data_IF_042798468227
#
_entry.id   IF_042798468227
#
_cell.length_a   1.000
_cell.length_b   1.000
_cell.length_c   1.000
_cell.angle_alpha   90.00
_cell.angle_beta   90.00
_cell.angle_gamma   90.00
#
_symmetry.space_group_name_H-M   'P 1'
#
loop_
_entity.id
_entity.type
_entity.pdbx_description
1 polymer ?
#
# COMPACT_ATOMS: atom_id res chain seq x y z
N UNK A 1 18.85 -18.90 -26.11
CA UNK A 1 20.00 -18.48 -25.90
C UNK A 1 18.82 -17.42 -24.66
N UNK A 2 19.24 -17.64 -23.39
CA UNK A 2 18.76 -17.23 -22.68
C UNK A 2 18.94 -15.65 -22.26
N UNK A 3 18.40 -14.38 -22.43
CA UNK A 3 19.21 -13.40 -22.10
C UNK A 3 19.52 -13.06 -20.00
N UNK A 4 20.83 -12.93 -20.16
CA UNK A 4 20.85 -12.65 -18.65
C UNK A 4 20.71 -10.93 -18.58
N UNK A 5 19.56 -10.54 -17.07
CA UNK A 5 20.02 -9.48 -16.92
C UNK A 5 20.48 -9.32 -15.78
N UNK A 6 20.47 -8.20 -15.72
CA UNK A 6 21.09 -6.76 -14.37
C UNK A 6 20.81 -7.54 -12.98
N UNK A 7 20.10 -8.39 -12.70
CA UNK A 7 19.56 -9.06 -11.62
C UNK A 7 20.24 -10.17 -11.19
N UNK A 8 20.39 -11.00 -12.51
CA UNK A 8 20.95 -12.37 -12.61
C UNK A 8 22.74 -11.76 -12.55
N UNK A 9 23.30 -10.59 -12.81
CA UNK A 9 24.44 -10.39 -12.37
C UNK A 9 25.28 -10.04 -11.16
N UNK A 10 23.73 -9.23 -10.51
CA UNK A 10 24.20 -8.99 -9.27
C UNK A 10 24.07 -10.30 -8.33
N UNK A 11 23.12 -11.20 -8.53
CA UNK A 11 23.32 -12.51 -7.68
C UNK A 11 24.51 -13.02 -7.96
N UNK A 12 25.04 -13.16 -9.01
CA UNK A 12 26.00 -14.09 -9.65
C UNK A 12 27.44 -13.53 -9.05
N UNK A 13 27.46 -11.91 -8.54
CA UNK A 13 28.68 -11.59 -8.01
C UNK A 13 28.63 -11.42 -6.32
N UNK A 14 27.41 -11.35 -5.48
CA UNK A 14 27.47 -11.83 -4.23
C UNK A 14 27.78 -13.30 -3.58
N UNK A 15 27.32 -14.10 -5.21
CA UNK A 15 28.46 -15.97 -4.77
C UNK A 15 30.09 -15.61 -5.08
N UNK A 16 30.47 -14.96 -5.01
CA UNK A 16 31.47 -14.29 -5.66
C UNK A 16 33.08 -15.77 -5.82
N UNK A 17 33.21 -16.07 -7.32
CA UNK A 17 34.49 -16.53 -7.58
C UNK A 17 34.38 -18.08 -7.67
N UNK A 18 33.97 -18.90 -6.69
CA UNK A 18 34.07 -19.93 -6.68
C UNK A 18 32.36 -20.55 -7.66
N UNK A 19 31.47 -20.04 -8.15
CA UNK A 19 30.69 -20.18 -8.91
C UNK A 19 31.06 -20.55 -10.12
N UNK A 20 32.47 -19.97 -10.88
CA UNK A 20 32.93 -19.73 -12.25
C UNK A 20 33.92 -21.09 -12.24
N UNK A 21 34.59 -21.96 -11.49
CA UNK A 21 34.83 -23.08 -11.83
C UNK A 21 34.11 -24.61 -12.00
N UNK A 22 32.80 -24.78 -11.67
CA UNK A 22 32.21 -25.48 -11.62
C UNK A 22 31.02 -25.17 -12.69
N UNK A 23 31.31 -25.32 -14.08
CA UNK A 23 29.96 -25.65 -15.05
C UNK A 23 28.61 -26.08 -14.25
N UNK A 24 28.62 -26.69 -13.38
CA UNK A 24 27.26 -27.04 -12.29
C UNK A 24 26.61 -25.27 -12.34
N UNK A 25 25.69 -25.07 -13.20
CA UNK A 25 24.66 -24.46 -12.94
C UNK A 25 24.10 -25.12 -11.45
N UNK A 26 23.47 -24.49 -10.59
CA UNK A 26 23.37 -25.17 -9.30
C UNK A 26 21.80 -25.59 -10.20
N UNK A 27 21.29 -26.84 -10.04
CA UNK A 27 20.37 -26.94 -10.48
C UNK A 27 19.00 -26.62 -10.05
N UNK A 28 19.03 -25.33 -9.79
CA UNK A 28 18.10 -25.20 -8.45
C UNK A 28 16.71 -26.27 -7.92
N UNK A 29 17.24 -26.89 -6.76
CA UNK A 29 16.80 -28.11 -6.35
C UNK A 29 15.46 -27.35 -5.77
N UNK A 30 14.48 -27.06 -6.69
CA UNK A 30 13.41 -26.05 -7.02
C UNK A 30 11.68 -26.86 -6.18
N UNK A 31 12.41 -27.95 -6.05
CA UNK A 31 11.22 -29.14 -5.80
C UNK A 31 10.83 -28.57 -4.30
N UNK A 32 11.32 -28.45 -3.26
CA UNK A 32 11.44 -28.47 -1.99
C UNK A 32 11.45 -27.39 -1.33
N UNK A 33 12.20 -26.16 -1.71
CA UNK A 33 12.01 -24.82 -1.17
C UNK A 33 10.67 -23.79 -0.61
N UNK A 34 10.45 -23.89 0.27
CA UNK A 34 9.24 -23.42 1.03
C UNK A 34 9.30 -22.26 0.68
N UNK A 35 10.31 -21.68 0.65
CA UNK A 35 10.91 -19.65 0.30
C UNK A 35 11.05 -20.06 -1.39
N UNK A 36 11.20 -20.97 -1.87
CA UNK A 36 11.08 -20.45 -3.77
C UNK A 36 9.94 -19.21 -3.97
N UNK A 37 10.56 -18.33 -4.75
CA UNK A 37 9.37 -17.51 -5.23
C UNK A 37 8.67 -18.30 -5.76
N UNK A 38 7.40 -17.91 -5.56
CA UNK A 38 6.25 -18.36 -6.49
C UNK A 38 5.82 -17.62 -7.44
N UNK A 39 5.34 -18.21 -9.12
CA UNK A 39 4.64 -17.73 -9.81
C UNK A 39 3.42 -16.72 -9.48
N UNK A 40 2.95 -15.55 -9.99
CA UNK A 40 1.95 -14.97 -9.25
C UNK A 40 0.81 -15.07 -10.16
N UNK A 41 -0.27 -15.17 -9.24
CA UNK A 41 -1.43 -15.71 -10.42
C UNK A 41 -2.03 -14.85 -11.42
N UNK A 42 -1.37 -13.71 -12.03
CA UNK A 42 -1.06 -12.89 -12.99
C UNK A 42 -0.03 -12.49 -13.55
N UNK A 43 0.50 -12.01 -14.73
CA UNK A 43 1.65 -11.42 -15.14
C UNK A 43 1.56 -10.32 -14.81
N UNK A 44 2.37 -9.96 -14.11
CA UNK A 44 2.47 -8.66 -13.64
C UNK A 44 3.18 -7.35 -14.51
N UNK A 45 2.43 -6.47 -14.40
CA UNK A 45 2.08 -5.39 -15.25
C UNK A 45 2.65 -4.01 -15.34
N UNK A 46 3.43 -4.11 -13.45
CA UNK A 46 3.87 -3.23 -12.94
C UNK A 46 5.77 -3.68 -12.55
N UNK A 47 6.27 -3.21 -12.47
CA UNK A 47 8.01 -3.66 -12.58
C UNK A 47 8.58 -2.71 -11.19
N UNK A 48 8.15 -1.80 -11.08
CA UNK A 48 8.46 -1.12 -10.01
C UNK A 48 7.42 -0.30 -8.99
N UNK A 49 7.35 -0.16 -7.77
CA UNK A 49 6.61 0.32 -6.78
C UNK A 49 7.39 1.32 -5.94
N UNK A 50 6.54 2.58 -5.48
CA UNK A 50 6.87 2.99 -4.42
C UNK A 50 5.98 2.64 -3.70
N UNK A 51 6.27 2.43 -1.95
CA UNK A 51 5.63 2.09 -0.88
C UNK A 51 5.92 3.44 -0.50
N UNK A 52 4.83 4.46 -0.01
CA UNK A 52 5.04 5.41 1.38
C UNK A 52 3.93 4.72 2.00
N UNK A 53 5.18 4.78 3.57
CA UNK A 53 4.33 4.40 5.01
C UNK A 53 4.49 5.85 5.58
N UNK A 54 3.01 6.22 6.26
CA UNK A 54 3.09 7.78 7.00
C UNK A 54 2.40 6.99 8.46
N UNK A 55 3.15 6.67 9.46
CA UNK A 55 3.22 6.40 10.68
C UNK A 55 2.69 8.44 10.92
N UNK A 56 1.11 8.44 11.91
CA UNK A 56 0.60 9.57 11.85
C UNK A 56 0.86 10.58 10.81
N UNK A 57 0.16 10.12 9.74
CA UNK A 57 -0.32 10.76 8.64
C UNK A 57 -1.67 11.05 8.84
N UNK A 58 -1.98 11.97 7.31
CA UNK A 58 -3.06 12.61 7.24
C UNK A 58 -4.40 11.18 7.60
N UNK A 59 -5.44 11.88 8.24
CA UNK A 59 -6.49 11.19 8.84
C UNK A 59 -7.01 10.89 7.78
N UNK A 60 -7.91 9.70 7.36
CA UNK A 60 -8.31 9.06 5.98
C UNK A 60 -10.01 9.43 6.27
N UNK A 61 -10.48 10.16 7.87
CA UNK A 61 -11.80 10.77 7.33
C UNK A 61 -11.45 12.02 7.17
N UNK A 62 -10.32 13.09 7.17
CA UNK A 62 -10.27 13.89 6.60
C UNK A 62 -9.67 14.10 5.32
N UNK A 63 -9.82 12.99 4.35
CA UNK A 63 -8.95 12.79 3.10
C UNK A 63 -10.08 12.23 2.31
N UNK A 64 -10.30 10.93 2.28
CA UNK A 64 -10.96 10.12 0.96
C UNK A 64 -12.01 9.13 1.46
N UNK A 65 -12.28 9.41 2.76
CA UNK A 65 -13.22 8.47 3.40
C UNK A 65 -14.67 9.60 4.13
N UNK A 66 -15.02 10.35 3.68
CA UNK A 66 -16.18 11.17 4.09
C UNK A 66 -17.40 10.23 5.26
N UNK A 67 -17.59 10.29 6.51
CA UNK A 67 -18.17 9.91 7.16
C UNK A 67 -19.54 10.61 8.01
N UNK A 68 -20.86 10.62 6.67
CA UNK A 68 -21.75 11.86 7.19
C UNK A 68 -22.29 11.35 8.51
N UNK A 69 -22.16 9.98 9.04
CA UNK A 69 -22.60 9.64 10.28
C UNK A 69 -22.00 10.38 11.50
N UNK A 70 -20.60 10.77 10.77
CA UNK A 70 -19.36 11.34 12.37
C UNK A 70 -20.62 12.67 12.09
N UNK A 71 -19.94 13.17 10.83
CA UNK A 71 -20.63 14.75 10.51
C UNK A 71 -21.67 15.31 11.19
N UNK A 72 -22.95 14.08 11.58
CA UNK A 72 -24.21 14.28 11.98
C UNK A 72 -23.93 14.22 13.99
N UNK A 73 -22.80 13.56 14.17
CA UNK A 73 -22.50 13.11 15.29
C UNK A 73 -21.31 13.81 16.58
N UNK A 74 -20.67 14.87 15.37
CA UNK A 74 -19.75 15.57 16.04
C UNK A 74 -20.37 16.30 17.26
N UNK A 75 -18.84 16.24 18.01
CA UNK A 75 -19.12 17.04 19.17
C UNK A 75 -19.73 16.02 20.54
N UNK A 76 -20.48 15.00 19.90
CA UNK A 76 -21.22 13.69 20.97
C UNK A 76 -19.89 13.10 21.87
N UNK A 77 -20.42 13.25 23.19
CA UNK A 77 -19.41 12.27 24.42
C UNK A 77 -19.36 10.94 23.81
N UNK A 78 -17.96 10.40 23.77
CA UNK A 78 -17.69 9.03 23.50
C UNK A 78 -17.44 8.69 25.02
N UNK A 79 -17.13 7.57 25.24
CA UNK A 79 -16.02 6.81 26.10
C UNK A 79 -14.79 7.33 26.92
N UNK A 80 -14.84 7.21 27.50
CA UNK A 80 -13.50 8.12 28.81
C UNK A 80 -13.30 9.50 28.15
N UNK A 81 -14.42 10.35 28.14
CA UNK A 81 -14.36 11.82 28.40
C UNK A 81 -13.95 12.22 26.89
N UNK A 82 -14.09 11.58 25.81
CA UNK A 82 -13.26 11.76 24.63
C UNK A 82 -14.23 12.54 23.77
N UNK A 83 -14.47 12.83 22.52
CA UNK A 83 -15.96 13.81 21.90
C UNK A 83 -15.28 12.96 20.29
N UNK A 84 -16.71 12.55 19.63
CA UNK A 84 -17.08 12.54 17.82
C UNK A 84 -15.91 13.86 17.54
N UNK A 85 -15.39 13.80 16.61
CA UNK A 85 -14.78 14.98 15.94
C UNK A 85 -14.82 14.69 14.23
N UNK A 86 -15.66 15.60 13.64
CA UNK A 86 -16.33 15.26 12.63
C UNK A 86 -14.75 16.12 11.35
N UNK A 87 -15.17 15.49 10.37
CA UNK A 87 -13.54 16.36 9.01
C UNK A 87 -14.46 17.82 9.40
N UNK A 88 -13.54 18.99 9.13
CA UNK A 88 -13.63 19.94 8.66
C UNK A 88 -13.28 20.63 8.00
N UNK A 89 -13.14 19.91 6.83
CA UNK A 89 -12.86 19.68 5.33
C UNK A 89 -13.85 19.89 4.12
N UNK A 90 -14.36 20.23 2.77
CA UNK A 90 -15.46 19.76 2.35
C UNK A 90 -14.84 18.71 1.42
N UNK A 91 -15.75 18.30 0.62
CA UNK A 91 -15.75 16.92 -0.02
C UNK A 91 -16.20 17.46 -1.08
N UNK A 92 -15.79 16.90 -2.36
CA UNK A 92 -15.98 16.96 -3.37
C UNK A 92 -16.12 15.66 -4.47
N UNK A 93 -16.82 14.77 -5.23
CA UNK A 93 -16.77 13.91 -5.67
C UNK A 93 -16.25 14.43 -6.46
N UNK A 94 -15.39 13.35 -7.61
CA UNK A 94 -14.35 13.57 -8.50
C UNK A 94 -14.42 12.68 -9.42
N UNK A 95 -13.83 13.23 -10.65
CA UNK A 95 -13.59 12.31 -12.05
C UNK A 95 -15.22 11.69 -12.12
N UNK A 96 -14.88 10.16 -13.44
CA UNK A 96 -15.98 8.93 -13.20
C UNK A 96 -16.23 8.51 -12.03
N UNK A 97 -15.14 8.15 -11.53
CA UNK A 97 -15.16 7.23 -10.27
C UNK A 97 -16.42 7.37 -9.56
N UNK A 98 -16.05 9.17 -8.90
CA UNK A 98 -16.97 10.07 -8.05
C UNK A 98 -16.69 9.63 -6.97
N UNK A 99 -15.44 9.62 -6.42
CA UNK A 99 -14.26 9.38 -5.48
C UNK A 99 -14.59 10.82 -4.95
N UNK A 100 -14.71 10.64 -3.51
CA UNK A 100 -14.84 11.86 -2.46
C UNK A 100 -13.88 12.44 -2.26
N UNK A 101 -13.14 13.57 -2.57
CA UNK A 101 -12.10 13.78 -2.20
C UNK A 101 -11.76 15.11 -1.26
N UNK A 102 -11.15 15.20 -0.28
CA UNK A 102 -11.67 16.55 0.54
C UNK A 102 -10.58 17.40 -0.23
N UNK A 103 -10.65 18.53 0.23
CA UNK A 103 -10.44 20.32 -0.02
C UNK A 103 -8.58 20.56 0.12
N UNK A 104 -8.44 19.16 1.07
CA UNK A 104 -6.96 19.11 1.35
C UNK A 104 -5.73 18.72 0.20
N UNK A 105 -6.42 18.08 -0.65
CA UNK A 105 -6.04 17.68 -1.69
C UNK A 105 -6.42 17.65 -3.18
N UNK A 106 -6.73 18.91 -3.22
CA UNK A 106 -7.00 19.72 -4.73
C UNK A 106 -6.40 19.12 -5.61
N UNK A 107 -5.02 18.81 -5.80
CA UNK A 107 -4.29 18.20 -7.12
C UNK A 107 -4.23 16.44 -7.17
N UNK A 108 -4.10 16.10 -6.14
CA UNK A 108 -4.86 14.73 -6.30
C UNK A 108 -6.13 14.74 -6.73
N UNK A 109 -7.10 15.55 -6.56
CA UNK A 109 -8.35 15.27 -7.01
C UNK A 109 -8.60 15.13 -8.45
N UNK A 110 -7.77 15.75 -9.28
CA UNK A 110 -7.44 16.22 -10.67
C UNK A 110 -7.36 14.65 -11.44
N UNK A 111 -6.35 13.65 -10.45
CA UNK A 111 -6.62 12.68 -10.65
C UNK A 111 -6.93 11.80 -9.64
N UNK A 112 -8.68 11.80 -9.94
CA UNK A 112 -9.31 10.50 -8.85
C UNK A 112 -9.64 8.97 -9.80
N UNK A 113 -9.48 9.19 -11.22
CA UNK A 113 -10.47 8.04 -11.82
C UNK A 113 -8.30 7.04 -11.91
N UNK A 114 -7.48 7.96 -11.37
CA UNK A 114 -6.44 6.84 -11.46
C UNK A 114 -6.01 6.05 -10.10
N UNK A 115 -6.50 6.92 -8.89
CA UNK A 115 -6.77 5.97 -7.51
C UNK A 115 -7.30 5.09 -7.51
N UNK A 116 -6.67 4.57 -7.13
CA UNK A 116 -7.54 2.79 -6.18
C UNK A 116 -7.29 2.91 -4.96
N UNK A 117 -8.14 3.11 -4.27
CA UNK A 117 -8.83 3.60 -2.42
C UNK A 117 -8.98 1.80 -2.35
N UNK A 118 -8.37 1.72 -0.81
CA UNK A 118 -8.86 0.36 -0.12
C UNK A 118 -9.70 0.94 1.02
N UNK A 119 -11.08 0.65 1.28
CA UNK A 119 -11.55 1.18 2.42
C UNK A 119 -12.26 -0.32 3.43
N UNK A 120 -11.57 -1.54 3.00
CA UNK A 120 -12.16 -2.32 3.58
C UNK A 120 -10.98 -3.03 4.66
N UNK A 121 -10.26 -2.22 5.07
CA UNK A 121 -9.38 -2.61 6.15
C UNK A 121 -9.82 -2.09 7.21
N UNK A 122 -9.81 -2.91 8.18
CA UNK A 122 -10.43 -2.94 9.65
C UNK A 122 -9.26 -3.29 10.44
N UNK A 123 -9.41 -2.35 12.06
CA UNK A 123 -8.40 -3.29 12.84
C UNK A 123 -9.27 -3.63 13.91
N UNK A 124 -8.90 -4.08 15.27
CA UNK A 124 -9.67 -3.99 16.74
C UNK A 124 -9.13 -3.15 17.78
N UNK A 125 -7.96 -2.62 17.36
CA UNK A 125 -7.21 -1.28 18.29
C UNK A 125 -7.62 -0.17 17.75
N UNK A 126 -7.88 0.98 18.60
CA UNK A 126 -8.26 2.28 18.01
C UNK A 126 -7.26 3.06 18.75
N UNK A 127 -6.07 2.45 18.92
CA UNK A 127 -4.81 3.40 18.34
C UNK A 127 -4.10 2.89 17.50
N UNK A 128 -3.10 3.99 17.02
CA UNK A 128 -2.61 4.74 15.93
C UNK A 128 -0.85 3.74 15.91
N UNK A 129 -0.77 3.19 17.10
CA UNK A 129 0.49 2.36 16.70
C UNK A 129 0.16 1.07 17.09
N UNK A 130 -0.87 0.52 17.49
CA UNK A 130 -1.41 -0.73 17.97
C UNK A 130 -1.70 -1.50 16.31
N UNK A 131 -2.37 -0.27 15.48
CA UNK A 131 -2.89 -0.49 14.27
C UNK A 131 -1.72 -0.75 12.74
N UNK A 132 -0.49 -0.39 13.13
CA UNK A 132 0.59 -0.63 12.56
C UNK A 132 1.19 -2.07 12.31
N UNK A 133 1.02 -2.85 13.48
CA UNK A 133 1.99 -4.00 13.95
C UNK A 133 0.83 -5.02 13.91
#
# INVERSE_FOLDING_TARGET
>A
MTKLNRRDALVLGFFGAAGIASGARPAMAAANDPLAPRDPHFAAKAKRVIQIFLPGGVSHVDTFDPKAALQRDDGKAMRKGRVLAASRWGFQASGQSGLEISDLFPKVREHADELCLIRSMHGDKGDHFEATL
#
